data_IF_574640953223
#
_entry.id   IF_574640953223
#
_cell.length_a   1.000
_cell.length_b   1.000
_cell.length_c   1.000
_cell.angle_alpha   90.00
_cell.angle_beta   90.00
_cell.angle_gamma   90.00
#
_symmetry.space_group_name_H-M   'P 1'
#
loop_
_entity.id
_entity.type
_entity.pdbx_description
1 polymer ?
#
# COMPACT_ATOMS: atom_id res chain seq x y z
N UNK A 1 -6.44 -15.70 -33.91
CA UNK A 1 -5.37 -16.40 -32.92
C UNK A 1 -5.87 -16.68 -31.69
N UNK A 2 -4.62 -17.97 -31.13
CA UNK A 2 -5.67 -18.55 -29.86
C UNK A 2 -4.90 -18.78 -28.67
N UNK A 3 -6.28 -18.65 -28.06
CA UNK A 3 -5.97 -18.61 -26.53
C UNK A 3 -5.05 -19.34 -25.70
N UNK A 4 -4.50 -18.73 -24.86
CA UNK A 4 -3.49 -19.63 -23.69
C UNK A 4 -4.11 -18.68 -22.43
N UNK A 5 -4.74 -19.10 -21.37
CA UNK A 5 -4.71 -18.80 -20.36
C UNK A 5 -3.95 -19.49 -19.37
N UNK A 6 -2.85 -18.34 -19.56
CA UNK A 6 -1.91 -17.80 -18.06
C UNK A 6 -2.39 -16.52 -17.58
N UNK A 7 -3.05 -16.18 -16.46
CA UNK A 7 -3.35 -14.98 -15.91
C UNK A 7 -2.35 -13.87 -16.16
N UNK A 8 -1.99 -12.62 -16.76
CA UNK A 8 -1.05 -11.99 -17.46
C UNK A 8 -0.72 -11.36 -15.47
N UNK A 9 0.64 -11.10 -15.15
CA UNK A 9 1.00 -10.19 -14.04
C UNK A 9 0.46 -8.49 -14.69
N UNK A 10 -0.56 -8.00 -13.84
CA UNK A 10 -0.43 -7.00 -14.25
C UNK A 10 -0.48 -6.13 -13.05
N UNK A 11 -0.41 -4.56 -13.08
CA UNK A 11 0.10 -3.76 -12.49
C UNK A 11 -0.67 -4.08 -10.99
N UNK A 12 -2.09 -4.26 -10.66
CA UNK A 12 -2.91 -4.91 -9.68
C UNK A 12 -1.92 -5.49 -9.08
N UNK A 13 -1.44 -6.41 -9.21
CA UNK A 13 -0.50 -7.63 -8.27
C UNK A 13 0.47 -6.57 -7.38
N UNK A 14 0.92 -5.59 -8.09
CA UNK A 14 2.19 -5.10 -7.07
C UNK A 14 1.28 -4.30 -5.72
N UNK A 15 0.22 -3.89 -6.40
CA UNK A 15 -0.66 -2.98 -5.22
C UNK A 15 -1.00 -3.85 -4.48
N UNK A 16 -1.96 -5.19 -4.38
CA UNK A 16 -1.28 -5.74 -3.30
C UNK A 16 -0.29 -5.91 -2.10
N UNK A 17 0.33 -6.23 -3.14
CA UNK A 17 1.57 -6.85 -1.98
C UNK A 17 2.26 -5.23 -1.17
N UNK A 18 1.73 -4.34 -1.96
CA UNK A 18 2.15 -2.80 -1.57
C UNK A 18 1.33 -2.79 -0.15
N UNK A 19 -0.29 -2.93 -0.65
CA UNK A 19 -1.17 -2.77 0.48
C UNK A 19 -0.63 -4.00 1.83
N UNK A 20 -0.16 -4.91 2.01
CA UNK A 20 0.50 -5.54 2.94
C UNK A 20 1.97 -5.10 3.51
N UNK A 21 2.52 -4.18 2.80
CA UNK A 21 3.83 -3.66 3.65
C UNK A 21 3.18 -2.37 3.69
N UNK A 22 2.32 -1.64 3.36
CA UNK A 22 1.44 -0.76 4.07
C UNK A 22 0.64 -1.10 5.80
N UNK A 23 -0.06 -2.22 5.74
CA UNK A 23 -0.22 -2.38 7.12
C UNK A 23 0.81 -2.58 7.44
N UNK A 24 1.67 -3.64 7.51
CA UNK A 24 2.85 -3.77 7.96
C UNK A 24 4.05 -2.85 9.20
N UNK A 25 3.64 -1.67 8.37
CA UNK A 25 4.11 -0.19 8.59
C UNK A 25 3.43 0.29 9.95
N UNK A 26 2.15 0.23 9.44
CA UNK A 26 0.80 0.87 9.86
C UNK A 26 1.02 -0.02 12.06
N UNK A 27 0.69 -1.07 11.62
CA UNK A 27 0.85 -2.30 12.64
C UNK A 27 1.42 -2.54 13.38
N UNK A 28 2.85 -2.74 12.32
CA UNK A 28 4.54 -2.53 13.43
C UNK A 28 4.76 -3.68 13.03
N UNK A 29 3.74 -5.17 12.76
CA UNK A 29 4.04 -6.63 12.48
C UNK A 29 3.45 -6.87 11.25
N UNK A 30 3.33 -8.50 11.55
CA UNK A 30 2.79 -9.19 9.90
C UNK A 30 1.52 -9.54 10.23
N UNK A 31 0.41 -9.51 9.46
CA UNK A 31 -0.70 -10.34 9.41
C UNK A 31 -0.32 -11.66 9.53
N UNK A 32 -1.53 -12.28 10.33
CA UNK A 32 -1.08 -14.67 10.39
C UNK A 32 -1.69 -14.42 9.58
N UNK A 33 -0.67 -15.80 9.21
CA UNK A 33 -1.52 -16.52 8.21
C UNK A 33 -2.72 -16.83 7.55
N UNK A 34 -3.34 -16.58 8.27
CA UNK A 34 -4.82 -16.98 8.02
C UNK A 34 -5.97 -16.32 8.18
N UNK A 35 -5.21 -14.68 8.58
CA UNK A 35 -6.23 -13.56 8.65
C UNK A 35 -6.70 -13.16 6.95
N UNK A 36 -7.83 -12.77 7.25
CA UNK A 36 -9.20 -12.10 5.65
C UNK A 36 -8.24 -11.00 6.22
N UNK A 37 -8.43 -10.01 4.45
CA UNK A 37 -8.37 -8.94 4.50
C UNK A 37 -9.58 -8.35 4.93
N UNK A 38 -10.83 -8.19 6.10
CA UNK A 38 -11.43 -7.94 6.51
C UNK A 38 -10.87 -7.53 7.73
N UNK A 39 -10.45 -8.31 9.01
CA UNK A 39 -9.99 -8.36 9.53
C UNK A 39 -9.00 -7.85 9.73
N UNK A 40 -8.04 -7.52 8.50
CA UNK A 40 -6.60 -6.27 8.75
C UNK A 40 -7.02 -4.72 8.56
N UNK A 41 -8.64 -4.55 7.70
CA UNK A 41 -8.51 -3.69 7.69
C UNK A 41 -9.64 -3.16 9.19
N UNK A 42 -9.86 -4.00 9.86
CA UNK A 42 -10.45 -3.60 11.59
C UNK A 42 -9.13 -3.31 12.36
N UNK A 43 -7.94 -3.91 11.88
CA UNK A 43 -7.08 -3.77 13.01
C UNK A 43 -6.52 -2.11 12.62
N UNK A 44 -6.28 -1.75 10.96
CA UNK A 44 -6.35 -0.31 10.89
C UNK A 44 -7.37 0.50 11.12
N UNK A 45 -8.21 -0.10 11.40
CA UNK A 45 -9.20 1.27 11.99
C UNK A 45 -9.10 1.82 13.39
N UNK A 46 -8.20 0.56 14.39
CA UNK A 46 -7.55 0.85 15.60
C UNK A 46 -6.28 1.93 15.60
N UNK A 47 -5.97 2.08 14.54
CA UNK A 47 -4.62 3.29 14.36
C UNK A 47 -4.79 4.38 13.43
N UNK A 48 -5.66 4.27 12.64
CA UNK A 48 -6.04 5.06 11.25
C UNK A 48 -6.88 5.37 10.90
N UNK A 49 -7.91 5.78 10.85
CA UNK A 49 -9.19 5.79 9.95
C UNK A 49 -9.35 6.56 8.56
N UNK A 50 -8.38 7.13 8.23
CA UNK A 50 -7.98 7.50 6.90
C UNK A 50 -6.78 6.72 6.20
N UNK A 51 -6.39 5.75 6.62
CA UNK A 51 -6.02 4.57 6.55
C UNK A 51 -6.98 3.70 5.89
N UNK A 52 -7.96 3.19 6.79
CA UNK A 52 -8.90 2.13 6.21
C UNK A 52 -9.23 2.13 4.90
N UNK A 53 -9.91 3.29 4.52
CA UNK A 53 -10.47 3.08 2.98
C UNK A 53 -9.12 2.80 1.78
N UNK A 54 -7.98 3.32 2.28
CA UNK A 54 -7.23 2.88 1.13
C UNK A 54 -6.34 1.17 1.64
N UNK A 55 -6.50 0.60 2.47
CA UNK A 55 -6.14 -0.95 2.78
C UNK A 55 -6.96 -1.66 2.63
N UNK A 56 -8.19 -1.47 2.71
CA UNK A 56 -9.56 -2.17 1.76
C UNK A 56 -9.63 -2.25 0.39
N UNK A 57 -8.97 -1.10 -0.32
CA UNK A 57 -9.24 -0.88 -1.72
C UNK A 57 -8.01 -1.97 -1.95
N UNK A 58 -6.75 -1.60 -1.65
CA UNK A 58 -5.11 -2.48 -2.37
C UNK A 58 -5.59 -3.91 -1.93
N UNK A 59 -5.94 -4.15 -0.76
CA UNK A 59 -6.39 -5.33 -0.47
C UNK A 59 -7.09 -6.27 -1.16
N UNK A 60 -7.79 -5.84 -1.63
CA UNK A 60 -9.10 -6.10 -2.74
C UNK A 60 -8.65 -7.63 -3.22
N UNK A 61 -9.60 -8.92 -3.11
CA UNK A 61 -8.99 -9.38 -3.45
C UNK A 61 -9.31 -9.99 -5.07
N UNK A 62 -10.06 -9.18 -6.05
CA UNK A 62 -10.77 -9.05 -7.50
C UNK A 62 -9.08 -7.71 -7.79
N UNK A 63 -8.13 -8.00 -8.70
CA UNK A 63 -6.96 -7.00 -9.49
C UNK A 63 -7.94 -5.98 -10.17
N UNK A 64 -9.14 -6.43 -10.73
CA UNK A 64 -9.59 -4.98 -11.40
C UNK A 64 -10.10 -3.95 -10.77
N UNK A 65 -10.02 -4.52 -9.64
CA UNK A 65 -11.31 -3.69 -8.40
C UNK A 65 -9.84 -2.42 -7.37
N UNK A 66 -8.74 -3.01 -7.73
CA UNK A 66 -7.34 -1.97 -7.29
C UNK A 66 -7.38 -1.06 -8.26
N UNK A 67 -6.90 0.05 -7.02
CA UNK A 67 -6.53 1.73 -7.55
C UNK A 67 -5.67 1.43 -8.52
N UNK A 68 -5.29 2.20 -9.22
CA UNK A 68 -4.24 2.78 -10.12
C UNK A 68 -3.33 3.57 -9.54
N UNK A 69 -2.41 4.43 -9.59
CA UNK A 69 -1.13 4.76 -9.72
C UNK A 69 -1.97 6.14 -9.19
N UNK A 70 -2.36 6.61 -10.64
CA UNK A 70 -3.29 8.28 -10.49
C UNK A 70 -4.78 7.84 -9.19
N UNK A 71 -4.96 7.13 -8.81
CA UNK A 71 -5.91 7.12 -7.65
C UNK A 71 -5.34 6.92 -6.55
N UNK A 72 -4.47 6.14 -6.85
CA UNK A 72 -3.23 5.61 -4.95
C UNK A 72 -3.08 7.49 -4.77
N UNK A 73 -2.18 8.19 -5.82
CA UNK A 73 -1.98 9.52 -5.51
C UNK A 73 -2.72 10.61 -4.89
N UNK A 74 -3.91 10.14 -5.60
CA UNK A 74 -5.12 10.99 -4.93
C UNK A 74 -5.65 10.69 -3.68
N UNK A 75 -5.47 9.56 -3.21
CA UNK A 75 -5.99 8.89 -1.87
C UNK A 75 -6.30 10.25 -0.73
N UNK A 76 -6.80 10.08 0.14
CA UNK A 76 -7.13 10.82 1.09
C UNK A 76 -6.00 10.18 2.45
N UNK A 77 -5.33 9.37 2.67
CA UNK A 77 -4.40 9.17 3.16
C UNK A 77 -3.32 10.07 2.67
N UNK A 78 -3.00 9.95 1.81
CA UNK A 78 -1.60 10.81 1.20
C UNK A 78 -1.80 12.69 1.18
N UNK A 79 -2.99 12.88 1.86
CA UNK A 79 -3.15 14.46 1.72
C UNK A 79 -2.33 14.89 2.39
N UNK A 80 -1.55 16.14 1.64
CA UNK A 80 -0.05 17.65 2.20
C UNK A 80 1.05 16.41 1.42
N UNK A 81 0.92 15.38 0.79
CA UNK A 81 2.21 14.59 -0.08
C UNK A 81 2.43 16.13 -1.29
N UNK A 82 3.53 16.47 -1.09
CA UNK A 82 3.85 16.90 -2.55
C UNK A 82 4.47 16.15 -3.35
N UNK A 83 4.27 15.44 -3.82
CA UNK A 83 4.49 14.12 -4.90
C UNK A 83 5.65 14.86 -6.04
N UNK A 84 6.05 16.09 -6.36
CA UNK A 84 7.13 16.70 -7.32
C UNK A 84 8.40 16.90 -6.20
N UNK A 85 7.97 17.00 -4.75
CA UNK A 85 9.58 17.64 -4.44
C UNK A 85 9.62 16.31 -3.83
N UNK A 86 9.06 15.00 -3.38
CA UNK A 86 9.31 13.17 -2.88
C UNK A 86 10.09 13.20 -3.98
N UNK A 87 9.48 13.31 -5.33
CA UNK A 87 10.16 11.97 -6.77
C UNK A 87 11.69 13.28 -6.93
N UNK A 88 11.92 14.57 -6.11
CA UNK A 88 13.11 15.21 -6.29
C UNK A 88 14.18 14.95 -4.77
N UNK A 89 13.64 14.05 -4.14
CA UNK A 89 14.38 14.07 -2.53
C UNK A 89 14.26 14.75 -2.05
N UNK A 90 13.56 16.36 -2.21
CA UNK A 90 13.77 17.40 -1.54
C UNK A 90 12.56 17.63 -0.02
N UNK A 91 11.94 16.08 0.03
CA UNK A 91 11.31 16.21 1.54
C UNK A 91 12.10 15.56 2.34
N UNK A 92 11.88 15.96 3.48
CA UNK A 92 12.91 15.91 4.77
C UNK A 92 12.66 14.39 4.85
N UNK A 93 13.33 13.26 5.25
CA UNK A 93 13.08 12.00 5.91
C UNK A 93 12.54 12.81 7.40
N UNK A 94 12.40 11.73 7.82
CA UNK A 94 11.68 11.39 8.92
C UNK A 94 12.62 10.82 10.09
N UNK A 95 13.38 10.01 9.55
CA UNK A 95 14.56 9.46 10.19
C UNK A 95 15.52 9.03 9.27
N UNK A 96 16.84 9.40 10.17
CA UNK A 96 18.44 9.42 9.24
C UNK A 96 18.76 8.28 10.10
N UNK A 97 19.11 7.19 9.58
CA UNK A 97 19.67 6.07 10.39
C UNK A 97 21.43 6.23 10.58
N UNK A 98 22.10 6.42 12.20
CA UNK A 98 23.01 6.49 12.22
C UNK A 98 23.83 5.58 11.38
N UNK A 99 24.56 6.43 10.38
CA UNK A 99 26.05 5.83 9.59
C UNK A 99 26.92 5.55 10.58
N UNK A 100 27.20 3.85 10.54
CA UNK A 100 28.14 2.98 10.90
C UNK A 100 29.00 3.14 9.43
N UNK A 101 29.99 3.55 9.56
CA UNK A 101 31.35 3.49 8.57
C UNK A 101 31.27 2.29 8.89
N UNK A 102 31.59 1.36 7.52
CA UNK A 102 32.61 0.14 8.08
C UNK A 102 34.08 0.01 8.10
#
# INVERSE_FOLDING_TARGET
STNTGYGGYTKAVDWYSYGMVLYHLLMGELPAWSESPVVLVDHVAECSQTAVPLIKELLCVDPRQRPDFTQLRAHAFFRGIDWWKMEKCEVPTPFSPPVQAE
#
